data_IF_444167153703
#
_entry.id   IF_444167153703
#
_cell.length_a   1.000
_cell.length_b   1.000
_cell.length_c   1.000
_cell.angle_alpha   90.00
_cell.angle_beta   90.00
_cell.angle_gamma   90.00
#
_symmetry.space_group_name_H-M   'P 1'
#
loop_
_entity.id
_entity.type
_entity.pdbx_description
1 polymer ?
#
# COMPACT_ATOMS: atom_id res chain seq x y z
N UNK A 1 63.06 21.76 31.13
CA UNK A 1 62.60 20.53 30.29
C UNK A 1 61.15 19.46 30.22
N UNK A 2 61.12 19.06 31.46
CA UNK A 2 60.03 18.53 31.26
C UNK A 2 58.23 19.20 31.31
N UNK A 3 58.39 20.36 30.94
CA UNK A 3 57.01 21.23 31.08
C UNK A 3 56.15 21.05 29.37
N UNK A 4 57.05 20.66 28.20
CA UNK A 4 57.16 20.26 27.42
C UNK A 4 56.40 18.82 26.67
N UNK A 5 56.86 18.07 27.34
CA UNK A 5 56.68 16.29 27.73
C UNK A 5 55.29 16.69 27.81
N UNK A 6 54.22 17.10 28.61
CA UNK A 6 53.00 17.04 29.32
C UNK A 6 52.18 17.81 28.30
N UNK A 7 52.24 18.42 27.88
CA UNK A 7 51.46 19.70 26.79
C UNK A 7 51.36 18.62 25.86
N UNK A 8 52.10 18.16 25.53
CA UNK A 8 52.31 17.14 24.03
C UNK A 8 51.31 15.80 24.38
N UNK A 9 51.49 15.26 25.47
CA UNK A 9 50.28 14.14 25.81
C UNK A 9 49.13 14.58 25.67
N UNK A 10 48.52 15.49 26.44
CA UNK A 10 47.82 16.32 26.65
C UNK A 10 46.85 16.84 25.17
N UNK A 11 47.57 17.47 24.25
CA UNK A 11 46.96 17.60 23.29
C UNK A 11 46.55 16.19 22.31
N UNK A 12 47.65 15.50 22.49
CA UNK A 12 47.29 13.90 21.29
C UNK A 12 46.19 13.04 22.30
N UNK A 13 45.76 13.56 23.64
CA UNK A 13 44.71 12.69 24.31
C UNK A 13 43.31 13.80 23.92
N UNK A 14 43.47 15.04 24.27
CA UNK A 14 42.43 16.08 23.11
C UNK A 14 42.18 15.67 22.17
N UNK A 15 43.16 15.46 20.98
CA UNK A 15 42.74 15.18 19.34
C UNK A 15 41.74 13.53 19.42
N UNK A 16 42.84 13.14 20.37
CA UNK A 16 41.95 11.38 19.92
C UNK A 16 40.40 11.33 20.81
N UNK A 17 40.69 12.17 21.82
CA UNK A 17 38.90 12.41 22.25
C UNK A 17 37.96 12.89 21.06
N UNK A 18 38.07 14.27 20.43
CA UNK A 18 37.59 14.63 19.66
C UNK A 18 37.48 13.79 18.03
N UNK A 19 38.15 12.85 17.67
CA UNK A 19 37.90 12.07 16.65
C UNK A 19 37.15 10.70 17.10
N UNK A 20 37.36 10.33 18.50
CA UNK A 20 36.41 9.39 18.95
C UNK A 20 35.33 9.97 19.03
N UNK A 21 34.50 11.01 19.64
CA UNK A 21 33.12 11.57 19.83
C UNK A 21 32.72 12.05 18.12
N UNK A 22 34.12 12.42 17.08
CA UNK A 22 33.22 12.73 16.12
C UNK A 22 32.65 11.29 15.47
N UNK A 23 33.64 10.19 15.28
CA UNK A 23 33.28 8.85 14.97
C UNK A 23 32.11 8.06 15.41
N UNK A 24 32.14 8.77 16.78
CA UNK A 24 30.47 8.72 17.26
C UNK A 24 29.37 9.05 17.33
N UNK A 25 29.55 10.54 16.89
CA UNK A 25 28.30 11.30 16.26
C UNK A 25 28.39 10.85 14.95
N UNK A 26 28.90 10.38 14.08
CA UNK A 26 28.69 10.00 12.59
C UNK A 26 28.36 8.15 12.57
N UNK A 27 28.48 7.93 14.08
CA UNK A 27 27.68 6.56 13.50
C UNK A 27 26.46 6.51 14.52
N UNK A 28 26.25 7.46 15.07
CA UNK A 28 25.28 7.66 16.06
C UNK A 28 23.58 8.39 14.86
N UNK A 29 24.64 9.18 13.93
CA UNK A 29 23.81 10.08 12.81
C UNK A 29 23.44 8.67 12.07
N UNK A 30 24.23 7.81 11.19
CA UNK A 30 23.90 6.42 10.20
C UNK A 30 22.93 6.09 10.87
N UNK A 31 22.80 5.43 12.29
CA UNK A 31 22.13 4.68 12.50
C UNK A 31 20.87 4.94 13.07
N UNK A 32 20.67 5.88 13.06
CA UNK A 32 19.04 6.94 13.59
C UNK A 32 18.66 7.19 12.19
N UNK A 33 19.38 7.22 11.08
CA UNK A 33 18.80 7.65 9.72
C UNK A 33 18.45 6.12 8.77
N UNK A 34 19.03 5.26 9.26
CA UNK A 34 18.49 4.12 8.57
C UNK A 34 17.12 3.34 9.19
N UNK A 35 17.44 3.52 10.80
CA UNK A 35 16.74 3.16 11.43
C UNK A 35 14.80 4.19 11.41
N UNK A 36 15.08 5.41 10.77
CA UNK A 36 14.08 5.90 10.65
C UNK A 36 13.45 5.92 8.99
N UNK A 37 14.23 4.87 8.13
CA UNK A 37 13.87 4.51 6.60
C UNK A 37 13.02 2.73 6.67
N UNK A 38 13.84 2.75 7.77
CA UNK A 38 13.43 1.01 8.16
C UNK A 38 11.92 1.62 8.49
N UNK A 39 11.92 2.08 9.69
CA UNK A 39 10.24 2.44 10.66
C UNK A 39 9.30 2.99 9.32
N UNK A 40 9.87 3.93 8.72
CA UNK A 40 8.84 4.54 7.39
C UNK A 40 8.42 3.81 6.38
N UNK A 41 9.23 2.71 6.09
CA UNK A 41 9.29 1.57 5.04
C UNK A 41 7.91 0.59 5.50
N UNK A 42 8.28 -0.14 6.86
CA UNK A 42 7.07 -0.90 7.18
C UNK A 42 6.45 0.10 7.34
N UNK A 43 5.77 1.20 8.02
CA UNK A 43 4.62 2.11 7.95
C UNK A 43 3.93 2.53 6.93
N UNK A 44 4.56 2.83 5.53
CA UNK A 44 4.25 2.30 4.11
C UNK A 44 3.39 1.06 3.72
N UNK A 45 4.10 0.10 4.41
CA UNK A 45 3.54 -1.03 4.26
C UNK A 45 2.45 -1.60 4.89
N UNK A 46 2.34 -0.73 6.22
CA UNK A 46 1.08 -1.05 7.21
C UNK A 46 -0.07 -0.34 6.26
N UNK A 47 -0.30 0.98 5.44
CA UNK A 47 -1.37 1.83 5.31
C UNK A 47 -1.42 1.34 3.50
N UNK A 48 -0.82 0.89 2.88
CA UNK A 48 -0.71 0.07 1.80
C UNK A 48 -1.64 -1.30 2.07
N UNK A 49 -1.73 -2.36 2.57
CA UNK A 49 -2.29 -3.75 3.68
C UNK A 49 -3.75 -2.97 4.11
N UNK A 50 -3.77 -2.01 4.44
CA UNK A 50 -4.65 -1.43 5.01
C UNK A 50 -5.65 -0.92 4.21
N UNK A 51 -5.07 0.19 3.61
CA UNK A 51 -6.34 0.62 1.90
C UNK A 51 -6.49 -0.46 1.23
N UNK A 52 -5.51 -1.26 0.92
CA UNK A 52 -5.82 -2.33 -0.21
C UNK A 52 -6.47 -3.22 0.33
N UNK A 53 -6.70 -3.92 1.48
CA UNK A 53 -7.58 -4.77 2.41
C UNK A 53 -9.58 -4.19 2.33
N UNK A 54 -9.50 -2.76 2.69
CA UNK A 54 -10.14 -2.02 2.69
C UNK A 54 -10.94 -1.90 1.37
N UNK A 55 -10.80 -1.64 0.44
CA UNK A 55 -11.10 -1.53 -0.81
C UNK A 55 -11.70 -2.82 -1.67
N UNK A 56 -10.98 -3.93 -1.35
CA UNK A 56 -11.20 -5.90 -1.39
C UNK A 56 -12.48 -5.95 -0.24
N UNK A 57 -12.11 -5.88 0.72
CA UNK A 57 -13.55 -5.38 1.40
C UNK A 57 -14.95 -4.80 1.35
N UNK A 58 -14.59 -3.83 0.43
CA UNK A 58 -15.96 -2.72 -0.67
C UNK A 58 -16.32 -4.05 -1.70
N UNK A 59 -15.38 -4.30 -2.22
CA UNK A 59 -15.43 -5.10 -3.46
C UNK A 59 -16.72 -6.22 -3.25
N UNK A 60 -16.38 -7.27 -2.25
CA UNK A 60 -17.11 -8.20 -1.45
C UNK A 60 -18.24 -8.02 -1.69
N UNK A 61 -18.56 -6.83 -0.45
CA UNK A 61 -20.21 -6.08 0.17
C UNK A 61 -20.83 -5.85 -1.29
N UNK A 62 -20.36 -5.17 -1.56
CA UNK A 62 -20.88 -4.78 -3.34
C UNK A 62 -21.38 -6.02 -4.00
N UNK A 63 -20.52 -7.11 -3.97
CA UNK A 63 -21.05 -8.03 -4.99
C UNK A 63 -22.30 -9.13 -4.08
N UNK A 64 -22.49 -9.36 -2.49
CA UNK A 64 -23.22 -9.51 -1.74
C UNK A 64 -24.21 -8.47 -2.10
N UNK A 65 -24.41 -7.69 -2.71
CA UNK A 65 -25.34 -6.52 -2.34
C UNK A 65 -25.91 -6.92 -4.18
N UNK A 66 -25.60 -7.02 -4.80
CA UNK A 66 -26.03 -7.26 -6.44
C UNK A 66 -26.49 -8.46 -6.17
N UNK A 67 -26.01 -9.86 -5.21
CA UNK A 67 -26.26 -11.03 -5.11
C UNK A 67 -27.52 -10.87 -4.74
N UNK A 68 -27.56 -9.93 -3.64
CA UNK A 68 -28.89 -10.21 -3.11
C UNK A 68 -30.12 -9.51 -3.89
N UNK A 69 -29.64 -8.35 -4.52
CA UNK A 69 -30.55 -7.89 -5.72
C UNK A 69 -31.14 -8.70 -5.68
N UNK A 70 -30.59 -10.00 -7.11
CA UNK A 70 -31.30 -10.98 -7.95
C UNK A 70 -31.70 -11.94 -7.30
N UNK A 71 -31.48 -12.32 -5.89
CA UNK A 71 -32.48 -13.40 -4.69
C UNK A 71 -31.65 -14.61 -4.98
N UNK A 72 -30.08 -14.35 -5.14
CA UNK A 72 -28.75 -15.38 -5.33
C UNK A 72 -28.27 -14.93 -3.84
N UNK A 73 -29.26 -15.80 -2.32
CA UNK A 73 -28.64 -15.92 -1.27
C UNK A 73 -27.27 -16.43 -1.03
N UNK A 74 -26.93 -17.53 -1.98
CA UNK A 74 -26.17 -18.34 -1.37
C UNK A 74 -24.29 -17.32 -1.45
N UNK A 75 -24.64 -17.06 -3.06
CA UNK A 75 -23.84 -15.64 -3.20
C UNK A 75 -23.63 -14.97 -2.41
N UNK A 76 -24.74 -14.36 -1.63
CA UNK A 76 -24.62 -13.32 -0.89
C UNK A 76 -23.83 -13.16 0.07
N UNK A 77 -24.03 -14.85 0.65
CA UNK A 77 -23.79 -15.06 1.84
C UNK A 77 -21.89 -15.22 1.84
N UNK A 78 -21.41 -15.72 1.15
CA UNK A 78 -20.12 -16.22 0.11
C UNK A 78 -19.47 -14.72 0.53
N UNK A 79 -19.77 -13.94 -0.72
CA UNK A 79 -19.18 -12.20 -0.73
C UNK A 79 -19.33 -11.43 0.77
N UNK A 80 -20.84 -11.95 1.99
CA UNK A 80 -20.55 -11.08 2.95
C UNK A 80 -19.66 -11.79 3.98
N UNK A 81 -18.98 -12.67 3.91
CA UNK A 81 -18.14 -13.89 4.44
C UNK A 81 -16.76 -13.45 3.77
N UNK A 82 -16.03 -13.42 2.91
CA UNK A 82 -14.69 -13.64 2.29
C UNK A 82 -14.33 -11.85 3.16
N UNK A 83 -14.95 -11.13 3.56
CA UNK A 83 -14.11 -9.89 4.29
C UNK A 83 -13.69 -10.03 5.98
N UNK A 84 -14.32 -11.50 6.36
CA UNK A 84 -14.04 -11.71 7.55
C UNK A 84 -12.68 -12.75 7.68
N UNK A 85 -13.35 -13.81 6.33
CA UNK A 85 -12.43 -14.29 6.57
C UNK A 85 -10.85 -14.18 5.88
N UNK A 86 -10.73 -13.37 5.00
CA UNK A 86 -9.38 -13.14 4.32
C UNK A 86 -8.41 -11.91 5.19
N UNK A 87 -9.55 -10.82 4.73
CA UNK A 87 -8.64 -9.68 5.30
C UNK A 87 -8.35 -9.76 6.95
N UNK A 88 -9.54 -9.81 7.74
CA UNK A 88 -10.01 -9.00 8.91
C UNK A 88 -8.73 -9.41 10.17
N UNK A 89 -8.03 -10.59 9.59
CA UNK A 89 -6.67 -11.50 10.66
C UNK A 89 -5.76 -10.89 9.97
N UNK A 90 -5.19 -9.94 8.95
CA UNK A 90 -4.18 -8.60 8.43
C UNK A 90 -4.50 -7.07 9.02
N UNK A 91 -5.88 -6.68 8.77
CA UNK A 91 -6.08 -5.52 9.27
C UNK A 91 -6.02 -4.94 10.48
N UNK A 92 -6.79 -6.38 11.63
CA UNK A 92 -6.82 -5.49 12.63
C UNK A 92 -5.65 -5.74 13.61
N UNK A 93 -4.43 -6.35 13.77
CA UNK A 93 -3.05 -5.35 14.19
C UNK A 93 -3.03 -4.05 14.35
N UNK A 94 -3.21 -3.61 12.55
CA UNK A 94 -3.07 -2.37 12.48
C UNK A 94 -3.97 -1.32 12.98
N UNK A 95 -5.15 -1.47 12.45
CA UNK A 95 -5.94 -0.64 13.66
C UNK A 95 -6.27 -0.60 14.35
N UNK A 96 -6.10 -2.32 15.22
CA UNK A 96 -5.50 -1.72 16.78
C UNK A 96 -4.96 -1.01 17.41
N UNK A 97 -3.60 -0.62 16.88
CA UNK A 97 -2.50 0.01 17.59
C UNK A 97 -2.64 1.52 17.20
N UNK A 98 -3.90 1.52 16.22
CA UNK A 98 -4.27 3.12 15.97
C UNK A 98 -5.73 3.74 16.35
N UNK A 99 -6.65 2.64 16.59
CA UNK A 99 -7.59 2.96 16.99
C UNK A 99 -8.38 1.28 17.88
N UNK A 100 -8.49 0.81 18.73
CA UNK A 100 -8.94 -0.06 19.18
C UNK A 100 -10.13 -0.16 18.92
N UNK A 101 -11.27 0.69 19.72
CA UNK A 101 -12.84 0.47 19.68
C UNK A 101 -13.03 0.76 18.02
N UNK A 102 -12.42 0.76 17.09
CA UNK A 102 -12.73 1.28 15.72
C UNK A 102 -12.60 -0.88 15.32
N UNK A 103 -11.67 -1.24 15.50
CA UNK A 103 -11.10 -2.75 15.17
C UNK A 103 -12.56 -3.80 15.93
N UNK A 104 -12.42 -3.43 17.05
CA UNK A 104 -13.83 -3.97 17.47
C UNK A 104 -15.16 -3.74 17.39
N UNK A 105 -15.50 -3.21 16.59
CA UNK A 105 -17.11 -2.47 16.17
C UNK A 105 -17.03 -3.39 14.88
N UNK A 106 -15.77 -3.02 14.14
CA UNK A 106 -15.61 -3.57 12.07
C UNK A 106 -15.47 -5.13 12.34
N UNK A 107 -14.50 -5.26 13.66
CA UNK A 107 -14.36 -7.20 13.47
C UNK A 107 -16.61 -7.57 13.65
N UNK A 108 -17.05 -7.08 14.65
CA UNK A 108 -17.99 -7.68 15.10
C UNK A 108 -19.48 -7.24 13.80
N UNK A 109 -19.41 -6.38 13.28
CA UNK A 109 -20.23 -6.30 12.40
C UNK A 109 -19.19 -7.26 10.86
N UNK A 110 -18.49 -7.24 10.72
CA UNK A 110 -18.07 -8.24 9.53
C UNK A 110 -18.04 -9.87 9.76
N UNK A 111 -17.75 -10.31 10.72
CA UNK A 111 -18.27 -11.43 11.22
C UNK A 111 -19.78 -12.24 11.39
N UNK A 112 -20.50 -11.24 11.92
CA UNK A 112 -21.90 -11.50 11.93
C UNK A 112 -22.55 -11.65 10.68
N UNK A 113 -22.20 -10.69 9.76
CA UNK A 113 -22.99 -10.15 8.63
C UNK A 113 -23.23 -11.04 7.68
N UNK A 114 -22.58 -12.22 7.26
CA UNK A 114 -23.12 -13.33 6.80
C UNK A 114 -24.31 -14.10 6.89
N UNK A 115 -24.28 -14.31 8.29
CA UNK A 115 -25.12 -14.81 9.01
C UNK A 115 -26.21 -14.44 9.16
N UNK A 116 -26.52 -13.34 8.78
CA UNK A 116 -27.53 -12.11 8.68
C UNK A 116 -28.51 -12.32 7.50
N UNK A 117 -27.22 -12.22 6.50
CA UNK A 117 -27.82 -12.38 5.02
C UNK A 117 -29.19 -13.23 4.11
N UNK A 118 -29.36 -14.51 5.13
CA UNK A 118 -30.73 -14.94 4.43
C UNK A 118 -31.95 -14.67 5.08
N UNK A 119 -31.53 -14.13 6.32
CA UNK A 119 -32.68 -13.57 7.09
C UNK A 119 -33.51 -12.30 6.93
N UNK A 120 -32.66 -11.69 6.34
CA UNK A 120 -32.49 -10.08 5.61
C UNK A 120 -33.38 -9.23 4.40
N UNK A 121 -33.80 -8.71 4.77
CA UNK A 121 -34.31 -7.83 2.97
C UNK A 121 -32.90 -6.88 2.46
N UNK A 122 -32.87 -6.80 1.00
CA UNK A 122 -31.86 -5.88 0.51
C UNK A 122 -31.56 -4.25 0.81
N UNK A 123 -32.16 -4.00 1.49
CA UNK A 123 -32.47 -2.57 2.18
C UNK A 123 -31.83 -2.87 3.59
N UNK A 124 -32.38 -3.78 4.53
CA UNK A 124 -31.22 -3.85 5.77
C UNK A 124 -29.66 -4.64 5.37
N UNK A 125 -29.69 -5.04 4.31
CA UNK A 125 -28.36 -5.79 3.47
C UNK A 125 -27.82 -4.81 3.65
N UNK A 126 -27.85 -3.40 3.07
CA UNK A 126 -27.65 -2.12 2.56
C UNK A 126 -27.48 -1.36 3.71
N UNK A 127 -28.22 -1.31 4.57
CA UNK A 127 -28.17 -0.40 5.88
C UNK A 127 -26.65 -1.04 6.69
N UNK A 128 -26.45 -2.66 6.92
CA UNK A 128 -25.51 -2.92 7.60
C UNK A 128 -24.30 -3.07 6.44
N UNK A 129 -24.54 -3.02 5.59
CA UNK A 129 -23.01 -2.64 4.54
C UNK A 129 -22.65 -0.85 4.96
N UNK A 130 -23.85 0.17 4.55
CA UNK A 130 -23.26 1.32 4.72
C UNK A 130 -22.87 1.73 6.48
N UNK A 131 -23.13 1.02 7.45
CA UNK A 131 -22.63 0.79 8.76
C UNK A 131 -21.33 0.04 8.97
N UNK A 132 -20.79 -0.45 8.20
CA UNK A 132 -19.89 -1.13 7.91
C UNK A 132 -18.10 -0.58 7.20
N UNK A 133 -19.22 0.41 5.99
CA UNK A 133 -18.35 1.46 5.13
C UNK A 133 -18.21 2.57 5.90
N UNK A 134 -18.54 3.21 6.90
CA UNK A 134 -18.78 3.76 7.46
C UNK A 134 -17.23 3.88 8.49
N UNK A 135 -17.16 2.58 9.15
CA UNK A 135 -16.11 1.87 9.93
C UNK A 135 -14.86 2.25 8.85
N UNK A 136 -14.98 1.03 7.61
CA UNK A 136 -13.97 1.31 7.04
C UNK A 136 -13.12 2.51 6.30
N UNK A 137 -14.15 3.78 6.11
CA UNK A 137 -13.63 5.05 5.83
C UNK A 137 -13.23 5.80 7.28
N UNK A 138 -13.27 5.23 8.25
CA UNK A 138 -13.06 5.81 10.17
C UNK A 138 -11.20 4.90 9.87
N UNK A 139 -11.29 4.42 9.09
CA UNK A 139 -10.11 2.77 9.34
C UNK A 139 -9.48 3.76 8.42
N UNK A 140 -9.68 4.07 6.85
CA UNK A 140 -9.09 4.71 5.82
C UNK A 140 -8.42 5.62 6.29
N UNK A 141 -8.81 7.02 7.34
CA UNK A 141 -8.49 7.86 7.85
C UNK A 141 -7.00 7.61 8.54
N UNK A 142 -6.83 6.64 9.31
CA UNK A 142 -6.04 6.14 10.52
C UNK A 142 -4.40 6.39 9.08
N UNK A 143 -4.31 6.27 7.89
CA UNK A 143 -3.55 6.08 6.94
C UNK A 143 -2.54 7.52 7.42
N UNK A 144 -1.38 7.74 7.25
CA UNK A 144 0.19 8.88 7.38
C UNK A 144 -0.64 9.68 6.22
N UNK A 145 -0.65 11.21 6.51
CA UNK A 145 -0.96 12.27 5.50
C UNK A 145 0.15 12.35 5.06
N UNK A 146 0.85 11.81 4.65
CA UNK A 146 2.05 11.69 3.42
C UNK A 146 1.76 10.58 2.59
N UNK A 147 0.67 9.73 2.51
CA UNK A 147 0.47 8.80 2.19
C UNK A 147 -1.53 9.31 1.08
N UNK A 148 -1.59 9.98 2.15
CA UNK A 148 -3.28 10.45 1.64
C UNK A 148 -2.95 11.52 0.10
N UNK A 149 -1.84 12.19 0.40
CA UNK A 149 -1.93 13.00 -0.89
C UNK A 149 -1.03 12.69 -2.07
N UNK A 150 -0.48 11.63 -2.16
CA UNK A 150 0.72 10.85 -2.30
C UNK A 150 0.23 9.79 -3.57
N UNK A 151 0.20 10.40 -5.37
CA UNK A 151 -0.28 9.67 -6.44
C UNK A 151 0.62 8.46 -6.56
N UNK A 152 1.87 8.23 -6.32
CA UNK A 152 2.65 6.83 -5.77
C UNK A 152 2.04 6.20 -5.09
N UNK A 153 1.21 6.80 -3.88
CA UNK A 153 0.77 5.86 -2.76
C UNK A 153 -0.04 4.83 -3.18
N UNK A 154 -1.13 5.62 -3.95
CA UNK A 154 -2.25 5.12 -4.57
C UNK A 154 -2.28 4.68 -6.21
N UNK A 155 -1.43 4.62 -6.65
CA UNK A 155 -0.81 3.82 -7.88
C UNK A 155 -0.10 2.40 -7.27
N UNK A 156 -0.09 2.12 -6.29
CA UNK A 156 0.69 0.97 -5.54
C UNK A 156 -0.67 0.32 -5.21
N UNK A 157 -1.66 0.79 -4.55
CA UNK A 157 -2.99 0.31 -4.57
C UNK A 157 -3.60 -0.32 -5.66
N UNK A 158 -3.60 0.32 -6.03
CA UNK A 158 -4.00 0.39 -8.03
C UNK A 158 -3.50 -0.87 -8.50
N UNK A 159 -2.25 -1.09 -8.44
CA UNK A 159 -1.52 -1.74 -8.55
C UNK A 159 -1.87 -3.41 -7.61
N UNK A 160 -1.63 -3.22 -6.39
CA UNK A 160 -2.01 -4.74 -5.64
C UNK A 160 -3.30 -5.04 -6.07
N UNK A 161 -4.45 -4.10 -6.11
CA UNK A 161 -5.54 -4.71 -6.22
C UNK A 161 -5.84 -5.28 -7.82
N UNK A 162 -4.87 -4.67 -8.49
CA UNK A 162 -4.53 -5.64 -10.05
C UNK A 162 -4.37 -6.57 -10.06
N UNK A 163 -3.24 -7.04 -9.45
CA UNK A 163 -2.25 -8.21 -8.94
C UNK A 163 -3.38 -8.96 -8.20
N UNK A 164 -3.98 -9.01 -7.23
CA UNK A 164 -5.31 -9.89 -6.72
C UNK A 164 -6.28 -9.89 -7.49
N UNK A 165 -6.71 -9.09 -8.15
CA UNK A 165 -8.28 -9.59 -9.38
C UNK A 165 -7.86 -10.40 -10.23
N UNK A 166 -6.17 -10.32 -10.89
CA UNK A 166 -5.62 -11.43 -11.83
C UNK A 166 -5.80 -13.23 -10.68
N UNK A 167 -5.12 -12.95 -9.93
CA UNK A 167 -5.20 -14.37 -9.50
C UNK A 167 -6.77 -14.76 -8.56
N UNK A 168 -7.72 -14.19 -8.37
CA UNK A 168 -8.85 -14.83 -8.33
C UNK A 168 -9.51 -14.63 -9.52
N UNK A 169 -9.71 -14.11 -10.81
CA UNK A 169 -9.76 -13.99 -12.13
C UNK A 169 -9.02 -15.66 -12.33
N UNK A 170 -8.21 -16.14 -12.18
CA UNK A 170 -7.14 -17.56 -12.39
C UNK A 170 -8.11 -18.78 -11.51
N UNK A 171 -8.79 -18.78 -10.87
CA UNK A 171 -9.05 -19.32 -10.05
C UNK A 171 -11.00 -19.60 -10.42
N UNK A 172 -11.34 -18.06 -10.94
CA UNK A 172 -12.61 -18.02 -11.48
C UNK A 172 -12.89 -18.59 -13.12
N UNK A 173 -11.92 -18.54 -13.51
CA UNK A 173 -11.94 -19.22 -15.02
C UNK A 173 -10.54 -19.80 -15.70
N UNK A 174 -10.97 -21.17 -15.40
CA UNK A 174 -9.68 -21.89 -15.89
C UNK A 174 -9.79 -22.63 -16.99
N UNK A 175 -11.00 -22.23 -17.45
CA UNK A 175 -11.12 -22.52 -18.95
C UNK A 175 -11.38 -21.01 -19.75
N UNK A 176 -11.09 -20.68 -20.91
CA UNK A 176 -11.98 -19.54 -21.81
C UNK A 176 -13.07 -19.54 -21.98
N UNK A 177 -14.10 -18.64 -21.98
CA UNK A 177 -15.29 -19.11 -22.50
C UNK A 177 -16.12 -19.64 -20.77
N UNK A 178 -15.51 -19.91 -20.00
CA UNK A 178 -16.10 -20.86 -18.70
C UNK A 178 -15.55 -20.70 -17.69
N UNK A 179 -16.66 -20.43 -16.69
CA UNK A 179 -16.41 -20.18 -14.98
C UNK A 179 -16.39 -21.10 -14.20
N UNK A 180 -15.34 -21.40 -13.52
CA UNK A 180 -15.43 -22.52 -13.23
C UNK A 180 -16.13 -22.18 -11.24
N UNK A 181 -15.29 -21.02 -11.31
CA UNK A 181 -15.95 -20.57 -9.70
C UNK A 181 -16.29 -19.34 -9.91
N UNK A 182 -17.84 -18.92 -9.73
CA UNK A 182 -18.36 -17.85 -9.78
C UNK A 182 -18.16 -16.68 -9.14
N UNK A 183 -17.93 -17.46 -7.60
CA UNK A 183 -17.45 -16.32 -6.05
C UNK A 183 -16.09 -15.65 -6.91
N UNK A 184 -14.86 -16.46 -7.38
CA UNK A 184 -13.95 -15.21 -7.36
C UNK A 184 -14.06 -15.05 -8.59
N UNK A 185 -14.81 -15.23 -10.07
CA UNK A 185 -15.09 -14.46 -10.98
C UNK A 185 -15.67 -13.12 -10.37
N UNK A 186 -16.81 -13.25 -9.56
CA UNK A 186 -17.04 -11.94 -9.04
C UNK A 186 -16.85 -10.99 -8.34
N UNK A 187 -15.32 -11.67 -7.60
CA UNK A 187 -14.27 -10.92 -6.68
C UNK A 187 -13.49 -10.08 -7.50
N UNK A 188 -12.51 -10.85 -8.47
CA UNK A 188 -11.99 -10.28 -9.54
C UNK A 188 -12.55 -9.50 -10.20
N UNK A 189 -13.78 -9.10 -10.91
CA UNK A 189 -14.90 -8.47 -11.50
C UNK A 189 -14.74 -7.47 -10.29
N UNK A 190 -14.96 -7.11 -9.15
CA UNK A 190 -15.04 -6.79 -8.15
C UNK A 190 -13.58 -5.46 -8.12
N UNK A 191 -12.62 -6.14 -7.77
CA UNK A 191 -11.44 -5.30 -7.30
C UNK A 191 -10.99 -4.47 -8.76
N UNK A 192 -10.92 -5.31 -9.78
CA UNK A 192 -10.99 -3.99 -11.18
C UNK A 192 -12.01 -3.11 -11.00
N UNK A 193 -13.12 -2.98 -10.57
CA UNK A 193 -13.88 -1.91 -10.43
C UNK A 193 -13.41 -1.33 -9.10
N UNK A 194 -13.11 -1.57 -7.86
CA UNK A 194 -12.30 -0.39 -6.45
C UNK A 194 -11.11 -0.15 -6.84
N UNK A 195 -10.30 -0.91 -7.95
CA UNK A 195 -9.04 -0.38 -8.43
C UNK A 195 -9.26 0.94 -10.04
N UNK A 196 -10.32 0.72 -10.62
CA UNK A 196 -10.60 1.91 -11.25
C UNK A 196 -11.12 3.39 -10.34
N UNK A 197 -12.17 2.94 -9.12
CA UNK A 197 -12.85 4.15 -8.31
C UNK A 197 -11.11 4.35 -8.04
N UNK A 198 -10.33 3.66 -7.14
CA UNK A 198 -9.79 4.23 -6.35
C UNK A 198 -8.78 5.31 -7.79
N UNK A 199 -8.48 5.15 -8.86
CA UNK A 199 -7.92 6.08 -9.94
C UNK A 199 -9.05 7.26 -10.13
N UNK A 200 -9.94 7.34 -10.45
CA UNK A 200 -10.92 7.79 -10.60
C UNK A 200 -11.29 9.22 -9.38
N UNK A 201 -10.94 8.62 -7.86
CA UNK A 201 -11.30 9.18 -6.77
C UNK A 201 -10.01 9.88 -6.25
N UNK A 202 -8.69 9.73 -6.45
CA UNK A 202 -7.22 9.79 -5.43
C UNK A 202 -6.57 10.65 -6.57
N UNK A 203 -6.24 10.14 -8.25
CA UNK A 203 -5.32 10.37 -8.96
C UNK A 203 -5.47 10.86 -10.01
N UNK A 204 -6.80 10.95 -10.43
CA UNK A 204 -7.14 11.03 -11.95
C UNK A 204 -6.55 12.84 -12.10
N UNK A 205 -6.48 12.97 -13.07
CA UNK A 205 -5.77 14.56 -13.41
C UNK A 205 -4.33 15.01 -13.05
N UNK A 206 -3.98 14.11 -11.88
CA UNK A 206 -2.42 14.34 -11.25
C UNK A 206 -1.62 13.48 -11.99
N UNK A 207 -1.91 12.18 -12.91
CA UNK A 207 -1.29 11.46 -13.80
C UNK A 207 -0.83 12.20 -14.77
N UNK A 208 -1.65 13.22 -15.27
CA UNK A 208 -1.16 13.99 -16.84
C UNK A 208 -2.17 13.59 -17.58
N UNK A 209 -2.75 14.14 -18.75
CA UNK A 209 -4.05 13.93 -19.32
C UNK A 209 -3.77 12.26 -19.99
N UNK A 210 -2.50 12.33 -21.26
CA UNK A 210 -2.51 11.43 -21.85
C UNK A 210 -2.36 9.83 -20.94
N UNK A 211 -1.54 10.20 -20.07
CA UNK A 211 -1.69 8.95 -18.93
C UNK A 211 -3.38 8.51 -18.30
N UNK A 212 -3.58 9.44 -18.49
CA UNK A 212 -5.18 9.30 -17.79
C UNK A 212 -6.28 8.48 -18.78
N UNK A 213 -5.83 8.78 -19.96
CA UNK A 213 -6.63 8.26 -20.85
C UNK A 213 -5.96 6.81 -21.08
N UNK A 214 -4.96 6.51 -20.83
CA UNK A 214 -4.42 4.60 -21.07
C UNK A 214 -4.75 4.42 -20.10
N UNK A 215 -4.97 4.86 -18.92
CA UNK A 215 -5.52 4.29 -17.46
C UNK A 215 -7.42 3.72 -17.58
N UNK A 216 -7.87 4.73 -18.46
CA UNK A 216 -9.15 4.53 -18.53
C UNK A 216 -9.05 3.39 -19.60
N UNK A 217 -8.68 4.06 -20.44
CA UNK A 217 -8.67 3.16 -21.73
C UNK A 217 -8.69 1.59 -21.14
N UNK A 218 -7.26 0.98 -20.50
CA UNK A 218 -7.16 -0.27 -20.16
C UNK A 218 -8.14 -1.27 -19.10
N UNK A 219 -9.10 -0.25 -18.04
CA UNK A 219 -9.91 -0.40 -17.13
C UNK A 219 -11.39 -0.90 -18.27
N UNK A 220 -11.70 -0.23 -19.27
CA UNK A 220 -12.44 -0.78 -20.05
C UNK A 220 -12.10 -1.93 -20.79
N UNK A 221 -11.08 -1.82 -21.53
CA UNK A 221 -10.30 -3.33 -21.93
C UNK A 221 -10.26 -4.62 -21.14
N UNK A 222 -9.84 -4.49 -20.09
CA UNK A 222 -9.95 -5.19 -18.93
C UNK A 222 -10.94 -5.87 -18.29
N UNK A 223 -12.37 -5.15 -18.37
CA UNK A 223 -13.37 -5.45 -17.88
C UNK A 223 -14.80 -6.35 -19.08
N UNK A 224 -13.94 -5.05 -20.31
CA UNK A 224 -14.64 -6.56 -21.79
C UNK A 224 -13.99 -8.08 -21.57
N UNK A 225 -13.03 -7.94 -21.46
CA UNK A 225 -12.09 -9.25 -21.33
C UNK A 225 -12.51 -10.14 -20.65
N UNK A 226 -12.55 -9.60 -19.22
CA UNK A 226 -13.65 -10.52 -18.09
C UNK A 226 -15.14 -10.54 -18.20
N UNK A 227 -15.65 -9.99 -18.74
CA UNK A 227 -17.51 -10.49 -19.69
C UNK A 227 -17.36 -11.21 -20.41
N UNK A 228 -16.25 -11.21 -21.64
CA UNK A 228 -16.17 -11.87 -22.62
C UNK A 228 -15.69 -13.27 -22.20
N UNK A 229 -15.40 -13.71 -20.66
CA UNK A 229 -14.71 -14.61 -19.91
C UNK A 229 -13.32 -15.09 -20.70
N UNK A 230 -12.67 -14.41 -21.46
CA UNK A 230 -11.36 -14.40 -21.77
C UNK A 230 -10.12 -15.33 -21.21
N UNK A 231 -9.33 -16.17 -21.38
CA UNK A 231 -8.43 -16.80 -20.69
C UNK A 231 -7.84 -15.97 -19.81
N UNK A 232 -6.94 -16.87 -18.28
CA UNK A 232 -6.43 -15.86 -17.32
C UNK A 232 -5.32 -15.21 -18.07
N UNK A 233 -4.61 -15.92 -18.49
CA UNK A 233 -3.30 -15.45 -19.43
C UNK A 233 -3.63 -14.21 -20.21
N UNK A 234 -4.89 -13.57 -21.00
CA UNK A 234 -5.24 -13.08 -21.26
C UNK A 234 -5.32 -11.69 -20.50
N UNK A 235 -6.13 -11.81 -19.40
CA UNK A 235 -6.72 -10.97 -18.43
C UNK A 235 -5.37 -10.04 -18.09
N UNK A 236 -4.08 -11.55 -17.53
CA UNK A 236 -2.51 -11.06 -16.91
C UNK A 236 -2.15 -10.26 -18.38
N UNK A 237 -2.00 -10.88 -19.16
CA UNK A 237 -1.37 -9.88 -20.24
C UNK A 237 -1.33 -8.20 -20.66
N UNK A 238 -3.19 -8.56 -20.00
CA UNK A 238 -3.96 -6.71 -19.94
C UNK A 238 -3.30 -6.05 -18.79
N UNK A 239 -3.36 -6.95 -17.63
CA UNK A 239 -2.83 -6.11 -15.95
C UNK A 239 -1.44 -5.69 -16.24
N UNK A 240 -0.65 -6.25 -16.24
CA UNK A 240 1.06 -6.78 -16.76
C UNK A 240 1.79 -5.44 -18.23
N UNK A 241 0.50 -5.47 -18.96
CA UNK A 241 0.41 -4.32 -19.99
C UNK A 241 0.61 -2.94 -19.29
N UNK A 242 -0.10 -3.00 -18.37
CA UNK A 242 -0.42 -1.44 -17.71
C UNK A 242 0.67 -0.96 -17.03
N UNK A 243 1.17 -2.07 -16.16
CA UNK A 243 2.05 -1.98 -14.94
C UNK A 243 3.49 -0.85 -15.14
N UNK A 244 4.02 -1.03 -16.24
CA UNK A 244 5.04 -0.14 -16.73
C UNK A 244 4.69 1.61 -16.79
N UNK A 245 3.24 1.76 -17.14
CA UNK A 245 2.98 3.27 -17.41
C UNK A 245 2.55 3.48 -15.82
N UNK A 246 1.95 2.89 -14.98
CA UNK A 246 2.05 3.09 -13.55
C UNK A 246 3.82 3.43 -13.05
N UNK A 247 4.23 4.14 -12.85
CA UNK A 247 5.61 5.12 -12.54
C UNK A 247 6.16 3.99 -11.67
N UNK A 248 6.88 3.31 -11.46
CA UNK A 248 8.07 2.98 -10.39
C UNK A 248 8.45 4.06 -9.68
N UNK A 249 7.90 3.87 -8.20
CA UNK A 249 9.17 4.59 -6.91
C UNK A 249 10.55 4.71 -7.84
N UNK A 250 11.65 5.83 -7.59
CA UNK A 250 12.49 6.01 -7.95
C UNK A 250 13.56 5.59 -6.09
N UNK A 251 13.44 4.46 -6.33
CA UNK A 251 14.37 3.92 -4.89
C UNK A 251 14.87 4.34 -4.34
N UNK A 252 16.22 4.72 -5.37
CA UNK A 252 17.69 5.53 -5.50
C UNK A 252 17.63 7.27 -5.43
N UNK A 253 16.41 7.99 -5.18
CA UNK A 253 16.90 9.09 -4.43
C UNK A 253 17.36 9.36 -2.97
N UNK A 254 16.95 8.43 -2.42
CA UNK A 254 17.26 8.53 -0.42
C UNK A 254 18.61 7.89 -0.56
N UNK A 255 19.02 7.17 -1.39
CA UNK A 255 20.55 6.69 -1.32
C UNK A 255 21.59 7.89 -1.61
N UNK A 256 21.08 8.59 -2.51
CA UNK A 256 22.07 9.65 -3.59
C UNK A 256 22.46 10.69 -2.20
N UNK A 257 21.69 10.93 -2.00
CA UNK A 257 21.91 12.43 -0.65
C UNK A 257 22.66 12.16 0.39
N UNK A 258 23.13 10.76 0.92
CA UNK A 258 23.81 10.16 1.74
C UNK A 258 25.27 10.09 1.06
N UNK A 259 25.45 9.87 0.00
CA UNK A 259 26.49 9.71 -0.63
C UNK A 259 27.37 10.97 -0.90
N UNK A 260 26.49 12.15 -1.34
CA UNK A 260 26.67 13.66 -1.72
C UNK A 260 27.46 14.63 -0.49
N UNK A 261 27.10 13.94 0.62
CA UNK A 261 27.28 14.78 1.79
C UNK A 261 28.47 14.37 2.27
N UNK A 262 28.94 12.94 2.37
CA UNK A 262 29.89 12.58 3.14
C UNK A 262 31.17 12.89 2.24
N UNK A 263 30.83 13.23 0.74
CA UNK A 263 32.18 13.97 -0.09
C UNK A 263 32.10 14.91 -0.20
N UNK A 264 31.51 15.97 0.00
CA UNK A 264 31.83 17.39 0.49
C UNK A 264 32.72 17.54 1.71
N UNK A 265 32.41 16.28 2.57
CA UNK A 265 33.41 16.70 3.94
C UNK A 265 34.81 16.27 3.71
N UNK A 266 34.61 15.52 3.01
CA UNK A 266 36.70 14.93 2.59
C UNK A 266 36.83 15.98 1.80
N UNK A 267 36.12 16.45 0.59
CA UNK A 267 37.53 17.47 -0.28
C UNK A 267 37.20 18.64 0.55
N UNK A 268 36.74 19.47 1.48
CA UNK A 268 36.48 20.38 1.97
C UNK A 268 38.29 20.30 3.35
N UNK A 269 38.21 19.22 3.85
CA UNK A 269 39.64 18.56 4.66
C UNK A 269 40.76 18.57 3.68
N UNK A 270 41.19 18.25 2.46
CA UNK A 270 41.92 18.13 1.63
C UNK A 270 42.26 19.07 1.17
N UNK A 271 41.89 20.45 1.22
CA UNK A 271 41.76 21.37 0.88
C UNK A 271 42.44 22.17 1.41
N UNK A 272 42.28 22.31 2.66
CA UNK A 272 42.44 22.64 4.16
C UNK A 272 43.95 23.17 3.95
N UNK A 273 44.56 21.83 4.09
CA UNK A 273 46.14 21.04 4.03
C UNK A 273 46.84 21.30 2.70
N UNK A 274 46.44 21.83 1.77
CA UNK A 274 47.48 22.30 0.93
C UNK A 274 47.64 23.58 0.76
N UNK A 275 46.76 24.45 1.65
CA UNK A 275 47.56 25.99 1.54
C UNK A 275 48.63 26.46 3.10
N UNK A 276 49.10 25.75 2.88
CA UNK A 276 50.47 26.22 4.32
C UNK A 276 51.90 25.37 3.42
N UNK A 277 52.00 25.87 2.61
CA UNK A 277 53.84 26.17 2.49
C UNK A 277 54.10 27.28 2.05
N UNK A 278 54.43 28.76 1.94
CA UNK A 278 55.76 29.41 1.97
C UNK A 278 56.20 29.24 2.40
#
# INVERSE_FOLDING_TARGET
>A
MARNGLELVLVRVIALAVVVVGLLVVVCSTAVTSYHAYAQDLSMDEDLTLIVSIEEIRGHLMQALNNKSIGNNDMAVAHAGHPAAEYLGEIAPIIEKRSPKLIDELRDKLVRLPSKVPSISYDELRADIDAIDALLEDASNLIRDENKGSVQFWLEVIKTLLEHAKDEYEEGVEEEGKVSSAVEYEDAQAFVARAEHVFASKIKGNVGSDTDMVIERFFSDVKAAMDEKRSADRIKELVDGIMPVIPEFPVNLMLVFVGVVTSAILVSRVMSSSSMKI
#
